data_IF_930335831959
#
_entry.id   IF_930335831959
#
_cell.length_a   1.000
_cell.length_b   1.000
_cell.length_c   1.000
_cell.angle_alpha   90.00
_cell.angle_beta   90.00
_cell.angle_gamma   90.00
#
_symmetry.space_group_name_H-M   'P 1'
#
loop_
_entity.id
_entity.type
_entity.pdbx_description
1 polymer ?
#
# COMPACT_ATOMS: atom_id res chain seq x y z
N UNK A 1 28.86 22.91 5.80
CA UNK A 1 28.32 21.98 5.12
C UNK A 1 27.14 22.49 4.09
N UNK A 2 26.68 22.05 2.98
CA UNK A 2 25.49 23.36 2.25
C UNK A 2 24.32 22.63 3.34
N UNK A 3 22.85 23.62 3.21
CA UNK A 3 21.58 23.53 3.91
C UNK A 3 21.44 22.45 3.01
N UNK A 4 20.44 21.68 4.05
CA UNK A 4 19.38 19.93 3.25
C UNK A 4 18.74 20.96 2.03
N UNK A 5 18.97 20.17 1.08
CA UNK A 5 17.36 20.36 0.46
C UNK A 5 16.32 20.14 1.00
N UNK A 6 14.91 20.78 0.84
CA UNK A 6 13.82 20.81 1.55
C UNK A 6 12.85 20.28 0.16
N UNK A 7 12.18 18.92 0.33
CA UNK A 7 11.25 18.28 -0.43
C UNK A 7 9.76 18.24 0.31
N UNK A 8 8.94 18.81 -0.45
CA UNK A 8 7.39 18.31 0.12
C UNK A 8 6.66 17.05 -0.45
N UNK A 9 6.56 16.31 0.30
CA UNK A 9 6.11 14.65 0.16
C UNK A 9 4.13 14.87 0.35
N UNK A 10 3.65 14.47 -1.11
CA UNK A 10 2.06 14.96 -1.24
C UNK A 10 1.93 13.42 -0.92
N UNK A 11 1.41 13.30 0.08
CA UNK A 11 0.64 11.64 0.01
C UNK A 11 -0.67 12.02 0.76
N UNK A 12 -1.83 11.64 -0.09
CA UNK A 12 -3.41 11.25 0.77
C UNK A 12 -3.47 10.50 1.92
N UNK A 13 -2.55 9.30 1.83
CA UNK A 13 -2.88 8.68 2.47
C UNK A 13 -1.86 8.71 3.34
N UNK A 14 -1.86 8.35 4.87
CA UNK A 14 -0.81 8.71 5.75
C UNK A 14 -1.42 8.21 7.14
N UNK A 15 -0.43 7.76 8.05
CA UNK A 15 -0.74 7.54 9.43
C UNK A 15 -1.74 8.44 10.07
N UNK A 16 -2.73 8.05 11.10
CA UNK A 16 -3.68 7.04 11.16
C UNK A 16 -4.01 6.07 10.34
N UNK A 17 -4.26 6.05 8.73
CA UNK A 17 -5.02 5.67 8.13
C UNK A 17 -3.98 3.85 8.04
N UNK A 18 -4.78 3.45 8.10
CA UNK A 18 -4.03 1.79 7.60
C UNK A 18 -4.09 1.16 6.21
N UNK A 19 -4.62 2.08 5.31
CA UNK A 19 -4.08 1.40 3.82
C UNK A 19 -2.78 1.31 3.44
N UNK A 20 -2.95 0.31 2.24
CA UNK A 20 -1.58 0.44 1.68
C UNK A 20 -0.74 1.65 0.77
N UNK A 21 -1.96 2.73 0.50
CA UNK A 21 -1.39 3.77 0.45
C UNK A 21 -0.11 4.39 1.22
N UNK A 22 -0.53 4.05 2.67
CA UNK A 22 0.29 4.92 4.18
C UNK A 22 1.77 4.51 3.45
N UNK A 23 2.15 3.51 3.17
CA UNK A 23 2.96 2.90 3.69
C UNK A 23 4.61 3.89 2.97
N UNK A 24 4.09 4.18 1.50
CA UNK A 24 4.99 4.88 0.69
C UNK A 24 5.74 5.98 1.58
N UNK A 25 5.03 6.74 1.94
CA UNK A 25 5.05 8.13 2.61
C UNK A 25 5.86 8.43 3.70
N UNK A 26 5.17 7.25 4.77
CA UNK A 26 5.75 6.72 5.70
C UNK A 26 7.01 6.13 6.22
N UNK A 27 7.57 5.66 4.86
CA UNK A 27 8.73 4.34 5.34
C UNK A 27 9.74 5.31 4.36
N UNK A 28 9.40 6.15 3.47
CA UNK A 28 10.24 6.84 2.71
C UNK A 28 10.63 8.47 3.29
N UNK A 29 9.51 8.94 3.68
CA UNK A 29 9.88 10.33 4.65
C UNK A 29 11.01 10.31 5.55
N UNK A 30 10.85 9.59 6.66
CA UNK A 30 11.84 9.91 7.75
C UNK A 30 13.58 9.65 7.34
N UNK A 31 13.65 8.61 6.25
CA UNK A 31 15.21 8.07 6.07
C UNK A 31 15.75 9.59 4.81
N UNK A 32 15.54 10.52 4.27
CA UNK A 32 15.47 11.27 3.30
C UNK A 32 16.19 12.19 3.90
N UNK A 33 16.43 12.44 5.06
CA UNK A 33 17.42 13.13 6.28
C UNK A 33 18.74 12.67 6.26
N UNK A 34 18.91 11.35 5.86
CA UNK A 34 20.10 10.39 5.95
C UNK A 34 20.51 10.85 4.14
N UNK A 35 20.04 11.43 3.27
CA UNK A 35 20.02 11.60 1.98
C UNK A 35 20.10 13.69 1.75
N UNK A 36 20.39 14.10 2.55
CA UNK A 36 20.58 15.61 2.66
C UNK A 36 19.34 16.34 2.16
N UNK A 37 17.75 15.33 2.56
CA UNK A 37 16.26 16.55 2.27
C UNK A 37 15.90 16.32 3.47
N UNK A 38 15.28 17.63 3.82
CA UNK A 38 14.31 18.32 5.31
C UNK A 38 13.19 17.62 4.18
N UNK A 39 12.35 16.71 4.86
CA UNK A 39 10.87 16.28 4.11
C UNK A 39 9.62 17.27 4.85
N UNK A 40 9.14 17.35 4.22
CA UNK A 40 7.54 18.25 5.15
C UNK A 40 6.57 16.76 4.06
N UNK A 41 5.68 16.45 4.85
CA UNK A 41 4.76 15.47 4.61
C UNK A 41 3.74 16.09 4.82
N UNK A 42 2.56 16.59 3.46
CA UNK A 42 1.41 16.81 3.22
C UNK A 42 0.44 15.79 2.93
N UNK A 43 -0.65 15.75 3.75
CA UNK A 43 -1.93 14.21 3.61
C UNK A 43 -3.24 15.03 4.16
N UNK A 44 -3.88 14.44 4.05
CA UNK A 44 -5.55 14.49 4.34
C UNK A 44 -5.21 14.24 6.15
N UNK A 45 -6.59 15.02 6.71
CA UNK A 45 -6.54 15.01 7.78
C UNK A 45 -7.60 13.65 8.21
N UNK A 46 -7.33 13.09 9.40
CA UNK A 46 -7.77 11.54 9.90
C UNK A 46 -9.37 11.74 9.73
N UNK A 47 -9.93 12.83 10.43
CA UNK A 47 -11.06 13.00 9.87
C UNK A 47 -12.19 12.85 8.32
N UNK A 48 -11.42 12.77 8.07
CA UNK A 48 -11.81 12.99 6.57
C UNK A 48 -11.57 11.25 5.63
N UNK A 49 -10.97 10.48 5.87
CA UNK A 49 -10.61 8.91 6.04
C UNK A 49 -12.21 8.33 6.31
N UNK A 50 -12.32 7.32 4.98
CA UNK A 50 -13.56 5.97 5.38
C UNK A 50 -12.89 4.99 5.55
N UNK A 51 -11.47 4.73 4.88
CA UNK A 51 -10.71 3.22 6.28
C UNK A 51 -11.03 3.43 7.43
N UNK A 52 -10.34 2.57 7.83
CA UNK A 52 -10.21 2.18 9.00
C UNK A 52 -8.95 2.63 9.86
N UNK A 53 -8.68 3.42 11.19
CA UNK A 53 -7.45 3.96 11.53
C UNK A 53 -7.06 2.91 12.49
N UNK A 54 -5.10 2.98 12.12
CA UNK A 54 -4.57 2.14 13.47
C UNK A 54 -3.79 3.42 13.90
N UNK A 55 -4.50 3.69 15.36
CA UNK A 55 -3.46 4.69 15.99
C UNK A 55 -2.16 4.61 16.49
N UNK A 56 -1.64 2.76 16.42
CA UNK A 56 -0.33 2.39 16.85
C UNK A 56 0.35 2.90 15.87
N UNK A 57 0.02 2.79 14.24
CA UNK A 57 0.88 3.46 12.91
C UNK A 57 1.06 4.85 13.42
N UNK A 58 0.48 6.04 13.80
CA UNK A 58 0.38 6.73 13.92
C UNK A 58 1.96 7.20 15.01
N UNK A 59 1.45 6.08 15.96
CA UNK A 59 3.08 6.74 16.77
C UNK A 59 3.84 6.41 16.53
N UNK A 60 4.04 5.11 15.19
CA UNK A 60 5.29 4.61 15.17
C UNK A 60 5.97 5.96 13.77
N UNK A 61 5.64 6.90 14.16
CA UNK A 61 5.79 7.97 12.80
C UNK A 61 6.48 9.16 13.77
N UNK A 62 7.87 9.66 13.83
CA UNK A 62 9.15 10.14 14.36
C UNK A 62 8.48 11.43 14.30
N UNK A 63 8.72 11.92 15.72
CA UNK A 63 8.06 13.02 16.05
C UNK A 63 8.72 14.33 15.53
N UNK A 64 10.02 14.70 14.65
CA UNK A 64 11.20 15.17 14.02
C UNK A 64 9.85 15.54 12.59
N UNK A 65 9.40 14.60 12.29
CA UNK A 65 8.80 14.22 10.82
C UNK A 65 7.61 15.03 11.01
N UNK A 66 8.08 16.80 9.67
CA UNK A 66 6.82 17.74 10.12
C UNK A 66 5.75 16.95 9.25
N UNK A 67 4.59 16.78 9.65
CA UNK A 67 3.38 16.50 8.75
C UNK A 67 2.31 17.55 8.91
N UNK A 68 1.92 18.24 7.66
CA UNK A 68 0.87 18.95 7.65
C UNK A 68 -0.57 18.28 6.61
N UNK A 69 -1.48 18.21 7.73
CA UNK A 69 -2.47 18.18 7.54
C UNK A 69 -3.84 19.12 6.87
N UNK A 70 -4.37 18.66 5.92
CA UNK A 70 -5.91 19.33 5.00
C UNK A 70 -6.88 18.85 5.18
N UNK A 71 -7.60 19.36 5.08
CA UNK A 71 -9.33 19.01 4.64
C UNK A 71 -9.73 18.24 3.05
N UNK A 72 -10.05 17.41 3.29
CA UNK A 72 -10.99 16.94 2.06
C UNK A 72 -12.81 17.04 1.99
N UNK A 73 -13.19 17.18 1.28
CA UNK A 73 -14.77 17.03 1.13
C UNK A 73 -15.39 15.60 1.68
N UNK A 74 -16.15 16.37 2.71
CA UNK A 74 -17.18 14.42 3.12
C UNK A 74 -17.72 13.75 1.69
N UNK A 75 -17.02 12.63 2.25
CA UNK A 75 -17.85 11.56 1.39
C UNK A 75 -19.71 11.76 1.52
N UNK A 76 -19.64 11.90 2.05
CA UNK A 76 -21.33 11.91 2.30
C UNK A 76 -21.71 12.77 1.01
N UNK A 77 -21.29 13.56 1.20
CA UNK A 77 -21.70 14.80 0.12
C UNK A 77 -21.49 14.67 -1.54
N UNK A 78 -20.54 14.19 -1.78
CA UNK A 78 -19.53 14.10 -2.89
C UNK A 78 -19.64 12.71 -3.64
N UNK A 79 -20.24 11.34 -2.73
CA UNK A 79 -20.64 10.33 -3.29
C UNK A 79 -21.95 10.26 -4.13
N UNK A 80 -22.81 10.84 -3.81
CA UNK A 80 -24.10 11.27 -4.36
C UNK A 80 -24.00 11.85 -6.18
N UNK A 81 -22.81 12.41 -6.09
CA UNK A 81 -22.10 12.71 -7.70
C UNK A 81 -21.18 11.98 -8.23
N UNK A 82 -20.66 10.66 -7.29
CA UNK A 82 -19.84 9.31 -7.86
C UNK A 82 -18.44 9.83 -7.79
N UNK A 83 -18.02 10.61 -6.94
CA UNK A 83 -17.19 11.04 -6.65
C UNK A 83 -16.67 10.19 -5.11
N UNK A 84 -15.97 9.19 -4.72
CA UNK A 84 -15.81 8.62 -3.33
C UNK A 84 -14.21 8.57 -3.50
N UNK A 85 -13.55 8.81 -4.84
CA UNK A 85 -12.15 8.64 -4.57
C UNK A 85 -11.55 9.78 -3.54
N UNK A 86 -10.55 9.58 -2.42
CA UNK A 86 -9.81 10.44 -1.68
C UNK A 86 -9.30 11.76 -1.95
N UNK A 87 -8.63 11.29 -3.16
CA UNK A 87 -7.39 12.21 -3.99
C UNK A 87 -8.30 13.15 -4.63
N UNK A 88 -9.71 12.71 -4.98
CA UNK A 88 -10.59 14.15 -6.15
C UNK A 88 -11.15 14.87 -4.80
N UNK A 89 -11.71 14.17 -3.80
CA UNK A 89 -12.23 14.86 -2.34
C UNK A 89 -10.91 15.79 -1.67
N UNK A 90 -10.11 15.49 -1.73
CA UNK A 90 -8.78 16.55 -1.48
C UNK A 90 -7.97 17.24 -1.86
N UNK A 91 -8.35 16.90 -3.49
CA UNK A 91 -7.67 18.10 -4.23
C UNK A 91 -7.53 19.23 -3.83
N UNK A 92 -8.60 19.89 -3.82
CA UNK A 92 -8.67 21.66 -3.67
C UNK A 92 -8.13 21.78 -2.23
N UNK A 93 -8.05 21.01 -0.99
CA UNK A 93 -7.40 21.15 0.06
C UNK A 93 -5.89 21.16 -0.06
N UNK A 94 -5.47 19.62 -0.75
CA UNK A 94 -4.21 19.89 -1.11
C UNK A 94 -3.22 21.02 -1.57
N UNK A 95 -3.95 21.34 -2.99
CA UNK A 95 -3.75 22.22 -3.74
C UNK A 95 -3.74 23.18 -2.76
N UNK A 96 -4.47 24.01 -2.48
CA UNK A 96 -4.44 25.35 -1.59
C UNK A 96 -2.98 25.20 -0.65
N UNK A 97 -2.89 23.93 0.31
CA UNK A 97 -1.98 24.03 1.48
C UNK A 97 -0.72 23.86 0.85
N UNK A 98 -0.41 22.99 -0.35
CA UNK A 98 1.08 23.13 -1.16
C UNK A 98 1.27 24.37 -1.66
N UNK A 99 -0.12 25.53 -1.98
CA UNK A 99 0.22 26.92 -2.68
C UNK A 99 0.97 27.50 -1.21
N UNK A 100 0.36 27.51 -0.42
CA UNK A 100 0.75 28.35 0.70
C UNK A 100 1.77 27.90 0.96
N UNK A 101 2.39 26.84 1.30
CA UNK A 101 3.74 26.05 1.94
C UNK A 101 4.92 26.74 0.85
N UNK A 102 4.23 26.64 -0.50
CA UNK A 102 5.39 27.26 -1.58
C UNK A 102 5.55 28.65 -1.85
N UNK A 103 4.55 29.53 -1.33
CA UNK A 103 4.54 30.95 -0.89
C UNK A 103 5.40 31.09 -0.35
N UNK A 104 5.34 30.33 1.55
CA UNK A 104 5.93 31.06 2.33
C UNK A 104 7.46 30.69 2.52
N UNK A 105 7.68 29.07 1.94
CA UNK A 105 8.77 28.31 2.16
C UNK A 105 9.75 27.59 1.16
N UNK A 106 10.70 27.92 0.98
CA UNK A 106 12.10 27.25 -0.22
C UNK A 106 11.42 25.31 -0.43
N UNK A 107 11.01 25.13 -1.21
CA UNK A 107 11.22 23.94 -1.70
C UNK A 107 12.13 23.47 -2.77
N UNK A 108 12.84 22.70 -3.00
CA UNK A 108 13.97 22.50 -4.21
C UNK A 108 13.25 21.48 -4.56
N UNK A 109 11.94 20.44 -4.34
CA UNK A 109 11.35 19.29 -5.36
C UNK A 109 10.16 19.11 -4.40
N UNK A 110 9.02 18.90 -5.07
CA UNK A 110 7.89 17.57 -4.83
C UNK A 110 8.05 16.34 -5.66
N UNK A 111 7.86 15.82 -4.17
CA UNK A 111 7.30 14.06 -4.37
C UNK A 111 5.79 13.79 -4.05
N UNK A 112 5.48 13.36 -5.19
CA UNK A 112 4.04 13.08 -4.93
C UNK A 112 3.39 11.70 -5.24
N UNK A 113 3.16 11.05 -4.45
CA UNK A 113 2.42 9.25 -4.55
C UNK A 113 1.19 9.69 -5.27
N UNK A 114 0.43 8.11 -6.08
CA UNK A 114 0.21 7.78 -6.99
C UNK A 114 -0.58 6.74 -6.35
N UNK A 115 -1.41 7.23 -5.06
CA UNK A 115 -2.28 6.65 -4.85
C UNK A 115 -3.39 7.12 -3.95
N UNK A 116 -4.06 7.35 -3.67
CA UNK A 116 -5.02 7.69 -5.39
C UNK A 116 -4.16 8.61 -6.44
N UNK A 117 -4.53 8.18 -7.50
CA UNK A 117 -4.27 8.70 -8.65
C UNK A 117 -3.99 10.43 -9.19
N UNK A 118 -5.45 10.91 -8.67
CA UNK A 118 -5.72 12.37 -9.10
C UNK A 118 -4.91 13.39 -8.30
N UNK A 119 -4.16 13.40 -6.98
CA UNK A 119 -3.03 14.27 -6.45
C UNK A 119 -1.79 14.23 -7.76
N UNK A 120 -1.86 13.58 -8.98
CA UNK A 120 -0.32 13.99 -9.55
C UNK A 120 -1.00 14.71 -10.55
N UNK A 121 -2.21 15.18 -10.98
CA UNK A 121 -2.16 16.42 -11.29
C UNK A 121 -1.62 17.96 -10.91
N UNK A 122 -1.26 17.62 -9.69
CA UNK A 122 -1.59 18.91 -8.43
C UNK A 122 0.61 19.36 -8.99
N UNK A 123 1.09 18.39 -9.52
CA UNK A 123 2.55 18.06 -10.04
C UNK A 123 2.51 19.48 -11.42
N UNK A 124 1.64 19.13 -11.92
CA UNK A 124 2.06 19.96 -13.47
C UNK A 124 1.51 21.62 -12.95
N UNK A 125 0.56 21.18 -12.51
CA UNK A 125 0.45 22.89 -11.81
C UNK A 125 0.93 23.30 -10.27
N UNK A 126 1.68 22.72 -9.94
CA UNK A 126 2.65 23.35 -9.09
C UNK A 126 3.72 24.16 -9.64
N UNK A 127 4.37 23.29 -10.40
CA UNK A 127 5.27 23.43 -11.06
C UNK A 127 5.38 24.91 -12.22
N UNK A 128 4.58 25.16 -12.45
CA UNK A 128 4.06 25.90 -13.83
C UNK A 128 3.79 26.98 -12.66
N UNK A 129 2.99 27.02 -11.94
CA UNK A 129 2.93 28.46 -10.79
C UNK A 129 4.13 29.05 -9.61
N UNK A 130 4.95 28.06 -9.50
CA UNK A 130 5.96 28.15 -8.44
C UNK A 130 7.39 27.72 -9.10
N UNK A 131 7.80 27.19 -10.37
CA UNK A 131 9.03 26.46 -10.99
C UNK A 131 9.49 25.08 -10.21
N UNK A 132 8.79 24.76 -9.14
CA UNK A 132 9.12 23.88 -8.52
C UNK A 132 9.36 22.02 -9.21
N UNK A 133 10.33 22.08 -9.41
CA UNK A 133 10.39 20.54 -10.00
C UNK A 133 9.67 19.41 -8.97
N UNK A 134 9.15 17.96 -10.02
CA UNK A 134 8.47 17.22 -9.28
C UNK A 134 8.71 15.79 -9.48
N UNK A 135 8.53 14.62 -8.92
CA UNK A 135 8.81 13.62 -8.87
C UNK A 135 7.15 12.85 -8.69
N UNK A 136 6.38 11.71 -9.86
CA UNK A 136 5.79 11.50 -9.52
C UNK A 136 5.80 9.76 -9.00
N UNK A 137 5.03 9.13 -8.16
CA UNK A 137 5.70 8.20 -7.56
C UNK A 137 4.30 7.03 -7.88
N UNK A 138 4.73 6.07 -8.64
CA UNK A 138 3.22 5.47 -8.90
C UNK A 138 3.49 3.80 -7.67
N UNK A 139 2.41 4.07 -7.25
CA UNK A 139 2.46 2.66 -6.30
C UNK A 139 1.55 1.52 -6.97
N UNK A 140 0.23 2.15 -7.67
CA UNK A 140 -0.41 1.14 -8.71
C UNK A 140 -0.31 1.94 -10.45
N UNK A 141 -0.26 1.42 -11.30
CA UNK A 141 -0.69 1.70 -12.56
C UNK A 141 -2.17 2.84 -12.24
N UNK A 142 -2.42 4.04 -12.82
CA UNK A 142 -3.15 4.55 -12.80
C UNK A 142 -4.49 4.27 -13.79
N UNK A 143 -3.34 3.98 -15.12
CA UNK A 143 -4.34 3.24 -16.27
C UNK A 143 -4.24 1.46 -16.00
N UNK A 144 -4.82 0.84 -15.11
CA UNK A 144 -3.98 -0.67 -15.39
C UNK A 144 -5.70 -1.46 -15.93
N UNK A 145 -5.15 -2.62 -15.50
CA UNK A 145 -6.15 -3.70 -16.24
C UNK A 145 -6.84 -4.03 -14.49
N UNK A 146 -6.34 -3.69 -13.41
CA UNK A 146 -6.88 -4.32 -12.08
C UNK A 146 -8.08 -3.52 -11.93
N UNK A 147 -8.58 -2.19 -12.20
CA UNK A 147 -9.65 -2.08 -11.82
C UNK A 147 -10.74 -2.51 -12.50
N UNK A 148 -10.26 -3.58 -13.48
CA UNK A 148 -11.88 -4.44 -13.96
C UNK A 148 -12.01 -5.82 -13.17
N UNK A 149 -11.12 -6.44 -12.33
CA UNK A 149 -11.34 -7.64 -11.44
C UNK A 149 -11.91 -7.60 -10.08
N UNK A 150 -11.51 -6.32 -9.85
CA UNK A 150 -11.94 -6.16 -8.05
C UNK A 150 -13.52 -5.33 -7.94
N UNK A 151 -14.09 -4.58 -8.73
CA UNK A 151 -14.95 -4.14 -9.05
C UNK A 151 -16.02 -4.75 -9.74
N UNK A 152 -15.62 -5.85 -10.80
CA UNK A 152 -16.70 -6.44 -11.74
C UNK A 152 -17.63 -7.24 -11.01
N UNK A 153 -18.92 -6.55 -11.51
CA UNK A 153 -20.32 -7.22 -11.08
C UNK A 153 -20.52 -8.88 -11.56
N UNK A 154 -21.25 -9.38 -10.83
CA UNK A 154 -21.19 -10.93 -11.08
C UNK A 154 -20.90 -11.55 -12.59
N UNK A 155 -20.65 -11.38 -13.57
CA UNK A 155 -20.16 -11.17 -14.90
C UNK A 155 -19.11 -11.01 -15.05
N UNK A 156 -18.32 -10.18 -15.09
CA UNK A 156 -16.49 -10.16 -15.16
C UNK A 156 -16.78 -9.06 -15.99
N UNK A 157 -17.78 -8.19 -16.48
CA UNK A 157 -18.08 -7.11 -17.69
C UNK A 157 -17.35 -5.65 -16.13
N UNK A 158 -16.30 -4.68 -17.15
CA UNK A 158 -15.91 -3.63 -16.13
C UNK A 158 -17.94 -2.72 -16.28
N UNK A 159 -17.82 -2.01 -14.72
CA UNK A 159 -19.34 -1.30 -14.61
C UNK A 159 -19.00 0.18 -15.53
N UNK A 160 -19.50 1.03 -15.79
CA UNK A 160 -19.81 2.04 -15.84
C UNK A 160 -18.77 3.03 -15.47
N UNK A 161 -18.72 2.85 -14.06
CA UNK A 161 -17.15 3.84 -13.20
C UNK A 161 -16.17 3.36 -13.63
N UNK A 162 -16.16 1.75 -14.16
CA UNK A 162 -14.65 1.47 -13.80
C UNK A 162 -14.24 2.07 -15.87
N UNK A 163 -15.17 1.99 -16.58
CA UNK A 163 -14.71 2.44 -17.75
C UNK A 163 -14.65 4.43 -17.94
N UNK A 164 -15.37 5.07 -17.36
CA UNK A 164 -15.56 6.72 -16.72
C UNK A 164 -14.02 6.69 -16.30
N UNK A 165 -13.67 6.17 -14.86
CA UNK A 165 -12.33 5.88 -14.37
C UNK A 165 -11.26 5.96 -15.25
N UNK A 166 -11.37 4.64 -16.47
CA UNK A 166 -9.91 4.61 -17.07
C UNK A 166 -10.14 5.22 -18.31
N UNK A 167 -10.65 6.09 -19.04
CA UNK A 167 -11.19 7.27 -19.76
C UNK A 167 -10.53 8.28 -19.23
N UNK A 168 -10.77 9.03 -17.64
CA UNK A 168 -10.63 9.90 -17.06
C UNK A 168 -8.83 9.60 -16.93
N UNK A 169 -8.96 8.56 -16.41
CA UNK A 169 -6.87 8.21 -16.48
C UNK A 169 -6.26 8.31 -17.81
N UNK A 170 -6.83 7.86 -18.95
CA UNK A 170 -5.76 7.92 -20.32
C UNK A 170 -5.69 9.28 -20.46
N UNK A 171 -6.95 10.22 -20.09
CA UNK A 171 -7.12 11.48 -20.66
C UNK A 171 -5.89 12.66 -20.04
N UNK A 172 -5.86 12.23 -18.58
CA UNK A 172 -5.48 12.75 -17.26
C UNK A 172 -3.55 12.47 -17.02
N UNK A 173 -3.46 11.22 -17.44
CA UNK A 173 -2.02 10.68 -17.21
C UNK A 173 -1.00 11.00 -17.82
N UNK A 174 -1.75 11.33 -19.44
CA UNK A 174 -0.54 11.83 -20.23
C UNK A 174 -0.31 13.64 -19.33
N UNK A 175 -0.97 14.08 -19.39
CA UNK A 175 -0.61 15.49 -18.93
C UNK A 175 0.23 15.82 -17.33
N UNK A 176 -0.09 14.65 -16.53
CA UNK A 176 1.02 15.05 -15.45
C UNK A 176 2.12 14.15 -15.91
N UNK A 177 2.23 13.14 -16.51
CA UNK A 177 3.32 12.72 -16.91
C UNK A 177 4.97 13.30 -17.97
N UNK A 178 3.59 14.23 -18.36
CA UNK A 178 4.80 15.23 -19.90
C UNK A 178 5.26 15.81 -19.06
N UNK A 179 4.67 16.80 -17.80
CA UNK A 179 5.50 17.91 -17.12
C UNK A 179 6.28 17.21 -16.14
N UNK A 180 6.39 15.58 -15.53
CA UNK A 180 7.06 15.40 -14.24
C UNK A 180 9.04 15.55 -14.91
N UNK A 181 9.54 15.35 -13.74
CA UNK A 181 11.26 15.88 -13.76
C UNK A 181 11.41 14.13 -13.66
N UNK A 182 11.10 13.77 -12.56
CA UNK A 182 11.08 12.01 -12.52
C UNK A 182 9.96 11.26 -12.40
N UNK A 183 10.24 9.90 -12.71
CA UNK A 183 9.07 8.96 -11.91
C UNK A 183 9.75 8.05 -10.99
N UNK A 184 9.15 7.75 -10.44
CA UNK A 184 9.41 6.66 -9.83
C UNK A 184 8.55 5.56 -9.40
N UNK A 185 8.46 4.52 -9.06
CA UNK A 185 7.03 3.23 -9.05
C UNK A 185 7.97 1.96 -8.15
N UNK A 186 6.36 1.22 -7.59
CA UNK A 186 7.22 0.22 -6.97
C UNK A 186 7.64 -0.84 -7.41
N UNK A 187 7.35 -0.90 -9.01
CA UNK A 187 8.06 -1.93 -9.92
C UNK A 187 8.65 -1.15 -11.16
N UNK A 188 9.59 -1.84 -12.15
CA UNK A 188 9.89 -1.34 -13.26
C UNK A 188 8.67 -1.56 -14.52
N UNK A 189 8.27 -3.00 -13.74
CA UNK A 189 6.90 -2.98 -14.84
C UNK A 189 6.12 -1.72 -14.59
N UNK A 190 5.62 -1.36 -13.46
CA UNK A 190 4.46 -0.53 -13.24
C UNK A 190 5.34 1.04 -14.41
N UNK A 191 6.26 1.40 -14.33
CA UNK A 191 7.07 3.11 -14.58
C UNK A 191 6.75 2.57 -16.10
N UNK A 192 7.00 1.33 -16.89
CA UNK A 192 7.24 1.20 -18.59
C UNK A 192 6.38 0.98 -19.19
N UNK A 193 5.13 0.51 -17.91
CA UNK A 193 3.93 0.00 -19.03
C UNK A 193 3.34 1.80 -18.95
N UNK A 194 3.52 2.78 -18.04
CA UNK A 194 2.78 4.14 -17.92
C UNK A 194 3.67 4.73 -19.32
N UNK A 195 5.12 4.90 -18.84
CA UNK A 195 5.91 5.48 -20.31
C UNK A 195 6.07 5.01 -21.28
N UNK A 196 5.38 3.43 -21.57
CA UNK A 196 4.85 2.90 -22.84
C UNK A 196 3.82 3.52 -23.79
N UNK A 197 2.27 3.58 -22.75
CA UNK A 197 1.35 4.54 -22.88
C UNK A 197 1.30 5.52 -23.28
N UNK A 198 2.61 6.39 -22.55
CA UNK A 198 2.57 8.20 -22.97
C UNK A 198 3.97 8.81 -23.65
N UNK A 199 4.47 7.73 -24.46
CA UNK A 199 5.93 7.66 -25.36
C UNK A 199 6.36 9.55 -25.50
N UNK A 200 5.23 10.28 -25.33
CA UNK A 200 6.18 11.60 -25.04
C UNK A 200 6.42 12.50 -24.15
N UNK A 201 6.40 11.64 -23.01
CA UNK A 201 6.72 12.03 -21.31
C UNK A 201 8.04 11.63 -21.70
N UNK A 202 9.60 12.42 -21.40
CA UNK A 202 10.19 12.30 -21.36
C UNK A 202 11.05 12.73 -19.53
N UNK A 203 10.75 11.97 -18.45
CA UNK A 203 11.37 12.18 -17.06
C UNK A 203 12.65 11.94 -17.24
N UNK A 204 13.40 13.17 -16.78
CA UNK A 204 14.94 13.37 -16.83
C UNK A 204 15.61 11.97 -15.84
N UNK A 205 14.70 11.49 -14.72
CA UNK A 205 14.94 10.29 -14.01
C UNK A 205 13.89 9.42 -14.31
N UNK A 206 14.31 8.18 -13.97
CA UNK A 206 13.49 7.05 -13.60
C UNK A 206 14.46 6.06 -12.71
N UNK A 207 13.53 5.40 -11.62
CA UNK A 207 13.48 4.56 -11.03
C UNK A 207 12.62 3.79 -10.11
N UNK A 208 12.71 2.41 -10.27
CA UNK A 208 12.52 1.22 -9.18
C UNK A 208 12.21 1.87 -8.05
N UNK A 209 11.32 2.07 -7.22
CA UNK A 209 11.46 2.28 -5.58
C UNK A 209 10.37 1.00 -4.90
N UNK A 210 10.79 0.09 -4.31
CA UNK A 210 10.12 -0.50 -4.13
C UNK A 210 9.17 -0.06 -2.41
N UNK A 211 8.29 -0.55 -2.34
CA UNK A 211 8.25 -0.61 -0.71
C UNK A 211 8.33 -1.50 0.41
N UNK A 212 9.64 -0.94 1.06
CA UNK A 212 10.62 -1.22 1.79
C UNK A 212 10.15 -1.76 2.84
N UNK A 213 11.39 -2.04 3.80
CA UNK A 213 11.34 -2.93 5.26
C UNK A 213 11.97 -1.40 5.57
N UNK A 214 11.46 -1.17 7.07
CA UNK A 214 12.12 -0.37 7.99
C UNK A 214 12.45 -1.48 9.24
N UNK A 215 13.73 -0.72 9.51
CA UNK A 215 14.35 -1.22 11.17
C UNK A 215 13.54 -0.37 12.36
N UNK A 216 13.16 0.58 11.71
CA UNK A 216 12.63 1.42 12.74
C UNK A 216 11.20 0.53 13.61
N UNK A 217 10.37 0.12 12.55
CA UNK A 217 9.14 -0.22 12.87
C UNK A 217 9.42 -1.52 14.12
N UNK A 218 10.89 -2.89 13.64
CA UNK A 218 11.00 -3.62 14.25
C UNK A 218 11.57 -2.79 16.08
N UNK A 219 12.37 -2.32 15.89
CA UNK A 219 12.68 -1.49 17.21
C UNK A 219 11.32 -1.24 18.02
N UNK A 220 10.24 -0.26 16.93
CA UNK A 220 8.78 -0.19 17.82
C UNK A 220 8.26 -1.22 17.93
N UNK A 221 8.49 -1.84 17.66
CA UNK A 221 7.57 -3.63 17.70
C UNK A 221 8.33 -4.25 19.07
N UNK A 222 9.29 -4.13 18.85
CA UNK A 222 10.35 -4.50 20.15
C UNK A 222 10.17 -4.00 21.21
N UNK A 223 10.10 -2.75 21.02
CA UNK A 223 9.69 -1.74 22.25
C UNK A 223 8.27 -2.00 23.20
N UNK A 224 7.39 -2.29 22.42
CA UNK A 224 5.88 -2.83 22.92
C UNK A 224 5.56 -4.36 22.95
N UNK A 225 6.38 -5.39 22.45
CA UNK A 225 6.34 -6.61 22.37
C UNK A 225 5.15 -6.91 23.90
N UNK A 226 6.01 -6.70 25.09
CA UNK A 226 4.94 -6.81 26.39
C UNK A 226 3.64 -6.27 26.25
N UNK A 227 2.92 -5.22 25.19
CA UNK A 227 1.76 -5.23 25.49
C UNK A 227 1.11 -5.52 24.02
N UNK A 228 1.77 -6.70 23.28
CA UNK A 228 0.77 -7.99 22.32
C UNK A 228 1.04 -8.93 22.85
N UNK A 229 -0.37 -9.23 22.27
CA UNK A 229 -0.47 -10.93 22.81
C UNK A 229 -0.55 -11.35 21.45
N UNK A 230 0.49 -12.42 22.49
CA UNK A 230 1.18 -13.32 20.81
C UNK A 230 -0.15 -13.93 20.36
N UNK A 231 -0.27 -13.94 18.55
CA UNK A 231 -0.92 -14.66 17.83
C UNK A 231 -0.21 -16.18 17.31
N UNK A 232 0.74 -16.58 17.20
CA UNK A 232 1.40 -17.24 17.29
C UNK A 232 2.03 -17.76 18.73
N UNK A 233 1.78 -19.18 19.22
CA UNK A 233 2.55 -20.00 20.31
C UNK A 233 3.81 -20.14 20.21
N UNK A 234 4.62 -19.55 20.73
CA UNK A 234 6.38 -19.82 21.21
C UNK A 234 6.61 -21.09 21.87
N UNK A 235 7.59 -22.00 21.30
CA UNK A 235 8.08 -22.93 22.34
C UNK A 235 7.49 -24.09 22.73
N UNK A 236 6.53 -24.46 21.50
CA UNK A 236 5.67 -25.90 21.66
C UNK A 236 6.23 -27.02 20.94
N UNK A 237 7.66 -26.72 20.41
CA UNK A 237 8.06 -27.45 19.24
C UNK A 237 7.52 -27.73 17.86
N UNK A 238 6.51 -26.70 17.79
CA UNK A 238 5.96 -26.45 15.92
C UNK A 238 6.92 -26.12 15.23
N UNK A 239 6.32 -26.08 14.10
CA UNK A 239 7.11 -24.92 13.17
C UNK A 239 6.12 -24.31 12.52
N UNK A 240 5.91 -23.26 12.76
CA UNK A 240 5.15 -22.02 12.32
C UNK A 240 5.48 -21.24 10.70
N UNK A 241 4.45 -22.06 9.93
CA UNK A 241 4.70 -21.33 8.75
C UNK A 241 3.85 -19.90 8.86
N UNK A 242 3.96 -18.71 8.56
CA UNK A 242 2.77 -17.76 8.47
C UNK A 242 2.69 -16.58 6.97
N UNK A 243 1.66 -16.96 6.31
CA UNK A 243 0.97 -15.68 5.56
C UNK A 243 -0.01 -14.60 6.07
N UNK A 244 0.67 -13.05 6.12
CA UNK A 244 -0.09 -12.18 6.42
C UNK A 244 -0.28 -11.30 5.03
N UNK A 245 -1.67 -11.59 4.67
CA UNK A 245 -1.54 -10.34 3.76
C UNK A 245 -3.26 -10.93 2.96
N UNK A 246 -3.31 -10.25 2.15
CA UNK A 246 -4.62 -10.69 1.41
C UNK A 246 -4.48 -11.26 0.23
N UNK A 247 -5.33 -12.37 0.21
CA UNK A 247 -5.15 -13.65 -0.54
C UNK A 247 -6.36 -13.64 -1.16
N UNK A 248 -5.58 -13.19 -2.72
CA UNK A 248 -6.50 -12.99 -4.01
C UNK A 248 -6.28 -13.83 -4.57
N UNK A 249 -7.77 -14.11 -5.67
CA UNK A 249 -8.04 -15.13 -6.60
C UNK A 249 -7.06 -15.83 -7.33
N UNK A 250 -6.02 -14.70 -7.62
CA UNK A 250 -4.48 -15.14 -8.71
C UNK A 250 -3.31 -16.09 -7.86
N UNK A 251 -3.98 -16.18 -6.10
CA UNK A 251 -2.71 -16.58 -5.21
C UNK A 251 -3.57 -18.09 -4.86
N UNK A 252 -4.78 -18.38 -5.54
CA UNK A 252 -5.24 -19.77 -5.23
C UNK A 252 -4.47 -20.86 -5.46
N UNK A 253 -4.15 -21.01 -6.47
CA UNK A 253 -3.07 -22.14 -7.47
C UNK A 253 -1.90 -22.50 -6.31
N UNK A 254 -1.37 -20.98 -6.58
CA UNK A 254 -0.47 -21.58 -5.35
C UNK A 254 -0.28 -21.86 -4.02
N UNK A 255 -1.22 -21.70 -3.62
CA UNK A 255 -1.92 -22.00 -1.97
C UNK A 255 -1.87 -23.96 -2.57
N UNK A 256 -3.26 -24.14 -3.13
CA UNK A 256 -3.66 -25.56 -4.05
C UNK A 256 -2.47 -26.12 -4.11
N UNK A 257 -0.96 -25.83 -4.55
CA UNK A 257 0.25 -26.44 -4.70
C UNK A 257 1.11 -26.21 -3.16
N UNK A 258 0.82 -25.71 -2.27
CA UNK A 258 1.19 -25.56 -0.60
C UNK A 258 0.77 -26.39 0.09
N UNK A 259 -0.88 -26.51 -0.54
CA UNK A 259 -1.69 -28.02 0.61
C UNK A 259 -1.50 -29.11 0.12
N UNK A 260 -1.17 -29.25 -1.28
CA UNK A 260 -0.76 -29.99 -2.13
C UNK A 260 0.54 -31.02 -1.45
N UNK A 261 1.76 -29.93 -1.46
CA UNK A 261 2.93 -30.52 -0.87
C UNK A 261 2.62 -30.54 0.75
N UNK A 262 1.99 -30.41 1.49
CA UNK A 262 1.91 -30.69 3.17
C UNK A 262 0.83 -32.09 3.05
N UNK A 263 -0.13 -32.69 2.05
CA UNK A 263 -0.42 -33.70 1.60
C UNK A 263 0.51 -34.40 1.65
N UNK A 264 1.42 -34.50 0.54
CA UNK A 264 2.11 -35.19 0.26
C UNK A 264 3.36 -35.67 1.27
N UNK A 265 4.18 -34.49 2.06
CA UNK A 265 4.43 -34.56 3.31
C UNK A 265 4.44 -35.18 4.41
N UNK A 266 2.80 -35.55 4.81
CA UNK A 266 2.58 -36.48 5.36
C UNK A 266 2.06 -37.66 5.35
N UNK A 267 2.51 -37.97 3.90
CA UNK A 267 2.33 -39.80 3.45
C UNK A 267 3.55 -39.89 3.25
N UNK A 268 4.76 -39.26 3.00
CA UNK A 268 6.18 -39.39 3.33
C UNK A 268 7.12 -39.27 4.60
N UNK A 269 6.58 -38.52 5.34
CA UNK A 269 6.98 -38.48 6.56
C UNK A 269 5.87 -37.62 7.60
N UNK A 270 4.90 -38.42 8.50
CA UNK A 270 3.93 -38.10 9.02
C UNK A 270 4.14 -36.97 10.44
N UNK A 271 5.61 -37.75 10.90
CA UNK A 271 5.95 -36.85 12.10
C UNK A 271 6.00 -35.56 12.10
N UNK A 272 7.08 -35.21 10.71
CA UNK A 272 7.59 -34.16 10.31
C UNK A 272 6.45 -33.27 10.11
N UNK A 273 5.38 -33.61 9.24
CA UNK A 273 4.09 -33.22 8.82
C UNK A 273 3.04 -32.83 10.16
N UNK A 274 3.14 -33.53 11.12
CA UNK A 274 2.34 -33.02 12.28
C UNK A 274 2.83 -32.41 12.99
N UNK A 275 4.37 -31.93 12.88
CA UNK A 275 4.79 -30.69 13.63
C UNK A 275 4.27 -28.69 12.88
N UNK A 276 4.12 -29.58 11.45
CA UNK A 276 3.67 -28.47 10.59
C UNK A 276 2.72 -27.70 11.08
N UNK A 277 2.73 -26.61 11.21
CA UNK A 277 1.53 -25.47 11.36
C UNK A 277 1.49 -24.07 9.82
N UNK A 278 0.46 -24.06 9.34
CA UNK A 278 0.90 -22.74 8.24
C UNK A 278 -0.68 -22.12 8.86
N UNK A 279 -0.49 -20.96 8.69
CA UNK A 279 -1.43 -19.70 9.55
C UNK A 279 -1.45 -18.39 8.43
N UNK A 280 -2.83 -18.38 8.08
CA UNK A 280 -2.94 -17.48 7.50
C UNK A 280 -4.22 -16.13 7.77
N UNK A 281 -3.39 -15.37 7.85
CA UNK A 281 -4.00 -13.60 8.50
C UNK A 281 -3.89 -13.04 7.70
N UNK A 282 -5.68 -12.10 7.58
CA UNK A 282 -5.37 -11.01 7.02
C UNK A 282 -5.80 -11.59 5.76
N UNK A 283 -6.50 -12.61 4.92
CA UNK A 283 -6.81 -13.30 3.86
C UNK A 283 -7.79 -12.61 3.15
N UNK A 284 -8.74 -11.99 3.73
CA UNK A 284 -9.62 -10.75 3.34
C UNK A 284 -9.06 -9.43 3.25
N UNK A 285 -9.54 -8.50 2.74
CA UNK A 285 -9.74 -7.17 2.90
C UNK A 285 -10.08 -6.51 3.74
N UNK A 286 -11.26 -7.28 4.06
CA UNK A 286 -12.26 -6.68 5.28
C UNK A 286 -11.79 -6.50 6.95
N UNK A 287 -12.27 -6.09 7.57
CA UNK A 287 -11.74 -5.87 9.57
C UNK A 287 -13.13 -6.54 9.71
N UNK A 288 -14.50 -7.01 9.30
CA UNK A 288 -15.34 -7.78 10.07
C UNK A 288 -15.14 -9.29 10.42
N UNK A 289 -15.17 -9.53 11.77
CA UNK A 289 -14.97 -11.24 12.13
C UNK A 289 -15.87 -12.12 11.39
N UNK A 290 -16.81 -11.71 10.33
CA UNK A 290 -17.27 -12.66 9.63
C UNK A 290 -17.23 -13.00 8.15
N UNK A 291 -15.57 -12.10 8.21
CA UNK A 291 -15.14 -12.62 6.81
C UNK A 291 -14.70 -13.50 6.06
N UNK A 292 -15.08 -14.45 4.80
CA UNK A 292 -15.18 -15.69 4.63
C UNK A 292 -13.71 -16.32 4.66
N UNK A 293 -13.43 -17.57 5.55
CA UNK A 293 -12.34 -18.11 4.84
C UNK A 293 -11.91 -18.15 3.28
N UNK A 294 -10.69 -17.96 2.76
CA UNK A 294 -10.27 -18.56 2.37
C UNK A 294 -9.70 -19.72 1.99
N UNK A 295 -8.69 -19.78 2.59
CA UNK A 295 -7.04 -20.87 3.13
C UNK A 295 -8.19 -22.11 3.15
N UNK A 296 -8.57 -22.22 4.17
CA UNK A 296 -9.15 -23.25 5.39
C UNK A 296 -10.26 -24.00 4.39
N UNK A 297 -10.95 -24.02 2.75
CA UNK A 297 -11.50 -24.30 2.27
C UNK A 297 -10.34 -25.41 1.70
N UNK A 298 -9.35 -24.62 0.64
CA UNK A 298 -8.55 -24.95 -0.20
C UNK A 298 -8.06 -26.37 0.75
N UNK A 299 -7.32 -25.97 1.94
CA UNK A 299 -7.15 -26.30 2.69
C UNK A 299 -7.95 -28.33 2.83
N UNK A 300 -8.58 -28.33 3.18
CA UNK A 300 -10.03 -29.22 3.50
C UNK A 300 -9.52 -30.42 1.70
N UNK A 301 -10.05 -29.52 0.75
CA UNK A 301 -9.65 -30.36 -0.27
C UNK A 301 -7.84 -30.80 -0.48
N UNK A 302 -7.46 -31.08 0.36
CA UNK A 302 -6.09 -31.54 0.14
C UNK A 302 -6.26 -32.47 1.35
N UNK A 303 -7.02 -32.84 2.38
CA UNK A 303 -6.78 -33.36 3.82
C UNK A 303 -5.89 -33.09 4.54
N UNK A 304 -5.58 -31.76 4.86
CA UNK A 304 -4.34 -30.76 5.36
C UNK A 304 -5.65 -29.40 6.36
N UNK A 305 -6.53 -29.30 6.28
CA UNK A 305 -6.99 -28.79 7.26
C UNK A 305 -6.70 -28.46 8.31
N UNK A 306 -6.39 -30.15 9.35
CA UNK A 306 -5.94 -29.91 10.74
C UNK A 306 -4.77 -29.27 11.06
N UNK A 307 -3.98 -29.02 9.79
CA UNK A 307 -2.65 -28.11 10.02
C UNK A 307 -2.58 -26.63 9.76
N UNK A 308 -3.71 -26.27 9.38
CA UNK A 308 -4.00 -24.34 8.60
C UNK A 308 -4.70 -24.27 9.47
N UNK A 309 -4.54 -22.68 10.04
CA UNK A 309 -5.11 -21.93 10.58
C UNK A 309 -5.64 -20.79 9.50
N UNK A 310 -6.88 -20.15 9.66
CA UNK A 310 -7.08 -18.69 9.03
C UNK A 310 -7.57 -17.93 10.20
N UNK A 311 -7.52 -16.39 9.74
CA UNK A 311 -8.14 -15.59 10.60
C UNK A 311 -7.91 -14.43 9.64
N UNK A 312 -9.43 -14.34 8.67
CA UNK A 312 -9.84 -13.67 7.58
C UNK A 312 -9.49 -12.06 7.69
N UNK A 313 -10.04 -11.94 8.61
CA UNK A 313 -10.27 -9.98 8.95
C UNK A 313 -8.54 -9.92 8.70
N UNK A 314 -8.61 -8.65 8.34
CA UNK A 314 -7.19 -7.76 8.64
C UNK A 314 -6.71 -7.99 9.85
N UNK A 315 -5.69 -7.68 9.89
CA UNK A 315 -5.08 -7.11 11.27
C UNK A 315 -4.35 -5.93 11.13
N UNK A 316 -4.57 -5.25 12.47
CA UNK A 316 -3.04 -3.73 12.37
C UNK A 316 -1.87 -4.19 12.05
N UNK A 317 -1.09 -3.03 11.61
CA UNK A 317 0.27 -2.87 11.16
C UNK A 317 1.36 -4.00 11.99
N UNK A 318 1.57 -3.55 13.13
CA UNK A 318 1.94 -4.07 14.00
C UNK A 318 1.43 -5.41 14.37
N UNK A 319 0.53 -6.30 14.69
CA UNK A 319 -0.03 -7.21 14.74
C UNK A 319 -0.09 -8.41 13.75
N UNK A 320 0.17 -7.77 12.61
CA UNK A 320 0.71 -8.39 11.44
C UNK A 320 2.22 -8.55 11.36
N UNK A 321 2.83 -7.55 11.51
CA UNK A 321 4.77 -7.48 11.88
C UNK A 321 5.04 -8.84 12.60
N UNK A 322 4.40 -8.44 14.10
CA UNK A 322 4.52 -9.46 15.32
C UNK A 322 4.27 -11.11 14.72
N UNK A 323 3.23 -11.03 13.88
CA UNK A 323 2.86 -12.82 13.37
C UNK A 323 4.06 -12.68 12.86
N UNK A 324 4.71 -12.55 11.91
CA UNK A 324 5.49 -12.81 10.70
C UNK A 324 7.14 -12.79 11.75
N UNK A 325 7.51 -11.75 12.80
CA UNK A 325 8.36 -11.85 13.50
C UNK A 325 8.77 -13.24 14.28
N UNK A 326 7.50 -13.57 15.14
CA UNK A 326 7.16 -15.05 15.47
C UNK A 326 7.11 -16.48 14.91
N UNK A 327 7.26 -15.68 14.00
CA UNK A 327 6.94 -17.30 12.56
C UNK A 327 8.46 -18.15 13.09
N UNK A 328 7.85 -19.44 12.64
CA UNK A 328 9.57 -20.15 12.24
C UNK A 328 9.68 -19.97 11.20
N UNK A 329 9.22 -19.39 10.22
CA UNK A 329 9.34 -19.30 8.33
C UNK A 329 7.93 -18.48 8.08
N UNK A 330 8.41 -17.72 7.42
CA UNK A 330 7.59 -16.46 6.68
C UNK A 330 6.97 -17.32 5.18
N UNK A 331 5.87 -17.86 4.92
CA UNK A 331 5.10 -18.28 3.29
C UNK A 331 4.88 -16.56 2.31
N UNK A 332 5.75 -16.63 1.37
CA UNK A 332 5.32 -16.14 0.19
C UNK A 332 4.99 -16.61 -0.66
N UNK A 333 3.22 -15.65 -1.30
CA UNK A 333 2.46 -16.48 -2.18
C UNK A 333 2.63 -15.72 -3.43
N UNK A 334 2.96 -15.63 -4.72
CA UNK A 334 2.80 -14.97 -5.66
C UNK A 334 1.81 -15.27 -6.62
N UNK A 335 1.41 -14.34 -7.83
CA UNK A 335 0.53 -14.37 -8.64
C UNK A 335 1.35 -16.03 -9.35
N UNK A 336 -0.16 -16.34 -9.54
CA UNK A 336 -0.05 -17.73 -11.38
C UNK A 336 0.49 -17.00 -12.53
N UNK A 337 -0.47 -15.83 -12.59
CA UNK A 337 0.10 -14.70 -13.93
C UNK A 337 0.75 -13.76 -13.98
N UNK A 338 1.53 -13.84 -15.12
CA UNK A 338 2.46 -12.48 -15.59
C UNK A 338 1.86 -11.58 -15.32
N UNK A 339 2.58 -10.38 -14.40
CA UNK A 339 2.05 -9.30 -14.09
C UNK A 339 2.54 -8.20 -15.37
#
# INVERSE_FOLDING_TARGET
MKPPRRVLVVSPHFPPDSSAGTHRARLLAPHLGEHGWEPTVLTVDPRDYEGALDPVLAESVPAALRVIRTRAWPARVTRPFGVGDLGLRAFEGLWREASHLLTRERFDALFITIYPAYPALLGPLLKRRFGVPFVLDYQDPWVGEWGHSVGGGSNGRPDVRSRASRFAGMRLEPFALRAADGVTAVSEATYRQALGRNNHARPAAVAELPIGWDDGDIAFLRARRQRLSPLIPGGDGLIHIVYAGTLLPTGLETLRAVCAALGRLRELDSALAGRVRLHFFGTSNQRSAGAASRAVPVAREFGVDDLVTEQPARLDYFDALQTLVDATAVLLMGSSEPH
#
